data_IF_482256851023
#
_entry.id   IF_482256851023
#
_cell.length_a   1.000
_cell.length_b   1.000
_cell.length_c   1.000
_cell.angle_alpha   90.00
_cell.angle_beta   90.00
_cell.angle_gamma   90.00
#
_symmetry.space_group_name_H-M   'P 1'
#
loop_
_entity.id
_entity.type
_entity.pdbx_description
1 polymer ?
#
# COMPACT_ATOMS: atom_id res chain seq x y z
N UNK A 1 -7.05 -17.58 18.80
CA UNK A 1 -5.96 -16.55 18.95
C UNK A 1 -5.36 -16.89 17.84
N UNK A 2 -5.54 -16.15 16.43
CA UNK A 2 -4.91 -16.34 15.29
C UNK A 2 -4.20 -15.48 14.66
N UNK A 3 -2.69 -16.74 14.63
CA UNK A 3 -1.53 -15.84 14.50
C UNK A 3 -1.67 -15.67 12.41
N UNK A 4 -0.76 -14.40 12.33
CA UNK A 4 -0.48 -13.98 11.15
C UNK A 4 1.26 -15.00 10.56
N UNK A 5 1.11 -16.13 9.94
CA UNK A 5 2.73 -16.26 9.95
C UNK A 5 2.82 -15.93 8.21
N UNK A 6 3.91 -15.33 8.07
CA UNK A 6 4.43 -14.81 6.65
C UNK A 6 4.10 -15.70 5.60
N UNK A 7 4.23 -16.86 5.63
CA UNK A 7 4.31 -17.73 4.56
C UNK A 7 2.82 -18.17 4.32
N UNK A 8 1.83 -17.89 5.38
CA UNK A 8 0.67 -18.17 5.18
C UNK A 8 -0.22 -16.99 4.23
N UNK A 9 0.27 -15.52 4.67
CA UNK A 9 0.06 -14.00 4.56
C UNK A 9 0.52 -14.24 2.27
N UNK A 10 1.76 -14.96 2.31
CA UNK A 10 2.18 -15.15 1.16
C UNK A 10 1.36 -15.98 0.49
N UNK A 11 0.98 -17.00 0.79
CA UNK A 11 -0.09 -18.01 0.10
C UNK A 11 -1.54 -17.40 -0.27
N UNK A 12 -1.78 -16.76 0.59
CA UNK A 12 -2.86 -16.07 0.47
C UNK A 12 -2.65 -14.98 -0.71
N UNK A 13 -1.68 -13.91 -1.11
CA UNK A 13 -1.48 -12.82 -1.73
C UNK A 13 -1.45 -13.73 -3.07
N UNK A 14 -1.09 -14.96 -3.06
CA UNK A 14 -1.41 -15.56 -4.11
C UNK A 14 -1.93 -16.42 -4.79
N UNK A 15 -3.21 -16.20 -4.04
CA UNK A 15 -4.65 -16.75 -4.60
C UNK A 15 -4.80 -16.07 -5.85
N UNK A 16 -4.84 -17.38 -7.03
CA UNK A 16 -4.45 -16.97 -8.11
C UNK A 16 -6.01 -15.99 -8.79
N UNK A 17 -6.77 -16.30 -8.00
CA UNK A 17 -8.23 -15.88 -8.20
C UNK A 17 -8.43 -14.11 -8.16
N UNK A 18 -7.71 -13.75 -6.72
CA UNK A 18 -7.32 -12.29 -6.54
C UNK A 18 -6.42 -12.29 -7.59
N UNK A 19 -5.23 -12.67 -7.70
CA UNK A 19 -3.96 -12.35 -8.75
C UNK A 19 -4.37 -11.61 -10.13
N UNK A 20 -5.77 -12.40 -10.73
CA UNK A 20 -7.04 -12.25 -11.51
C UNK A 20 -7.49 -10.95 -11.87
N UNK A 21 -8.31 -10.94 -10.43
CA UNK A 21 -9.27 -9.45 -10.06
C UNK A 21 -8.60 -8.41 -10.60
N UNK A 22 -7.34 -8.48 -9.96
CA UNK A 22 -6.27 -7.08 -9.69
C UNK A 22 -6.10 -7.12 -11.37
N UNK A 23 -5.68 -7.80 -11.96
CA UNK A 23 -4.59 -8.11 -13.80
C UNK A 23 -6.02 -7.70 -14.41
N UNK A 24 -7.50 -7.84 -13.89
CA UNK A 24 -9.00 -7.15 -14.96
C UNK A 24 -9.07 -5.97 -14.21
N UNK A 25 -8.96 -5.46 -13.08
CA UNK A 25 -8.94 -4.05 -12.90
C UNK A 25 -7.57 -3.14 -13.26
N UNK A 26 -6.53 -4.05 -13.77
CA UNK A 26 -5.49 -2.94 -14.56
C UNK A 26 -6.04 -2.44 -15.63
N UNK A 27 -6.68 -3.66 -16.37
CA UNK A 27 -6.72 -3.86 -17.99
C UNK A 27 -7.68 -2.43 -18.35
N UNK A 28 -8.76 -2.29 -17.08
CA UNK A 28 -10.03 -1.40 -17.12
C UNK A 28 -9.71 -0.25 -16.66
N UNK A 29 -8.68 0.16 -15.59
CA UNK A 29 -8.61 1.38 -15.06
C UNK A 29 -7.29 1.94 -16.00
N UNK A 30 -6.28 1.25 -16.70
CA UNK A 30 -5.21 1.95 -17.22
C UNK A 30 -5.18 1.39 -19.36
N UNK A 31 -6.15 2.74 -20.09
CA UNK A 31 -5.86 2.71 -21.25
C UNK A 31 -4.51 2.62 -21.80
N UNK A 32 -4.64 1.38 -22.66
CA UNK A 32 -3.26 1.01 -23.43
C UNK A 32 -2.33 0.31 -22.57
N UNK A 33 -2.58 -0.59 -21.56
CA UNK A 33 -1.62 -1.56 -20.91
C UNK A 33 -1.54 -2.30 -21.90
N UNK A 34 -0.63 -3.06 -21.78
CA UNK A 34 -0.38 -4.26 -23.08
C UNK A 34 -0.22 -5.36 -22.13
N UNK A 35 0.58 -5.37 -21.41
CA UNK A 35 1.16 -6.19 -20.57
C UNK A 35 1.47 -6.45 -18.89
N UNK A 36 0.86 -7.20 -18.44
CA UNK A 36 1.50 -7.53 -16.57
C UNK A 36 2.33 -8.28 -16.26
N UNK A 37 2.99 -7.89 -15.59
CA UNK A 37 3.85 -9.25 -15.20
C UNK A 37 4.51 -8.65 -13.37
N UNK A 38 4.38 -10.37 -13.02
CA UNK A 38 3.97 -10.66 -11.68
C UNK A 38 5.78 -10.54 -11.13
N UNK A 39 5.46 -9.93 -10.01
CA UNK A 39 7.08 -10.02 -9.51
C UNK A 39 7.38 -10.82 -9.17
N UNK A 40 8.34 -12.07 -9.52
CA UNK A 40 8.57 -13.36 -7.87
C UNK A 40 9.86 -13.34 -7.56
N UNK A 41 10.81 -12.33 -7.75
CA UNK A 41 11.98 -12.08 -7.05
C UNK A 41 12.01 -11.19 -5.94
N UNK A 42 12.72 -12.27 -4.79
CA UNK A 42 12.38 -11.77 -3.63
C UNK A 42 13.00 -10.61 -3.23
N UNK A 43 14.33 -9.65 -3.91
CA UNK A 43 15.01 -8.85 -3.94
C UNK A 43 13.86 -7.55 -4.28
N UNK A 44 13.39 -7.80 -5.38
CA UNK A 44 12.22 -6.56 -6.19
C UNK A 44 11.00 -6.49 -4.94
N UNK A 45 10.82 -7.49 -4.47
CA UNK A 45 9.45 -7.73 -3.77
C UNK A 45 9.63 -6.85 -2.38
N UNK A 46 11.09 -7.17 -2.09
CA UNK A 46 11.14 -6.51 -0.72
C UNK A 46 11.33 -4.57 -1.00
N UNK A 47 11.59 -4.50 -2.22
CA UNK A 47 11.36 -2.53 -2.44
C UNK A 47 9.68 -2.39 -2.25
N UNK A 48 8.51 -3.55 -2.32
CA UNK A 48 7.27 -2.92 -2.41
C UNK A 48 6.90 -3.49 -3.92
N UNK A 49 7.40 -4.37 -4.71
CA UNK A 49 6.87 -4.17 -6.20
C UNK A 49 6.24 -5.33 -6.65
N UNK A 50 4.58 -5.41 -6.30
CA UNK A 50 4.28 -6.82 -6.99
C UNK A 50 4.06 -6.80 -8.11
N UNK A 51 3.87 -6.02 -9.30
CA UNK A 51 3.87 -5.86 -10.44
C UNK A 51 4.22 -4.91 -11.42
N UNK A 52 4.54 -5.36 -12.56
CA UNK A 52 4.95 -4.16 -13.89
C UNK A 52 4.14 -4.29 -14.52
N UNK A 53 3.35 -3.00 -15.10
CA UNK A 53 2.90 -3.08 -15.83
C UNK A 53 3.17 -1.83 -17.12
N UNK A 54 3.14 -2.46 -18.28
CA UNK A 54 4.14 -2.09 -19.54
C UNK A 54 2.35 -1.37 -20.78
N UNK A 55 3.00 -0.34 -21.05
CA UNK A 55 1.81 -0.11 -21.67
C UNK A 55 2.37 0.10 -23.28
N UNK A 56 1.07 0.34 -24.37
CA UNK A 56 1.96 0.07 -26.04
C UNK A 56 3.04 1.28 -26.19
N UNK A 57 3.08 2.36 -25.32
CA UNK A 57 4.28 3.19 -25.94
C UNK A 57 5.42 2.84 -25.29
N UNK A 58 5.55 1.62 -24.54
CA UNK A 58 7.03 0.93 -23.47
C UNK A 58 7.00 1.80 -22.38
N UNK A 59 5.96 2.77 -21.73
CA UNK A 59 6.34 3.39 -20.60
C UNK A 59 6.08 1.93 -19.64
N UNK A 60 6.23 1.68 -18.29
CA UNK A 60 6.82 0.82 -17.27
C UNK A 60 6.08 1.56 -16.14
N UNK A 61 5.30 0.84 -15.65
CA UNK A 61 4.42 1.78 -14.38
C UNK A 61 4.82 0.19 -13.58
N UNK A 62 5.11 0.84 -12.13
CA UNK A 62 5.29 -0.37 -10.90
C UNK A 62 3.80 0.04 -10.23
N UNK A 63 3.28 -1.09 -8.87
CA UNK A 63 2.55 -1.22 -8.05
C UNK A 63 2.62 -2.02 -7.07
N UNK A 64 2.37 -1.95 -6.27
CA UNK A 64 2.31 -2.80 -4.95
C UNK A 64 1.19 -2.81 -4.17
N UNK A 65 0.43 -3.83 -4.63
CA UNK A 65 -0.71 -4.34 -4.04
C UNK A 65 -1.30 -4.49 -2.56
N UNK A 66 -2.54 -3.71 -1.60
CA UNK A 66 -2.75 -3.90 -0.74
C UNK A 66 -3.83 -4.35 -0.59
N UNK A 67 -4.16 -5.59 0.35
CA UNK A 67 -5.83 -5.79 0.27
C UNK A 67 -6.28 -5.15 1.95
N UNK A 68 -7.00 -5.15 1.74
CA UNK A 68 -8.30 -5.13 3.11
C UNK A 68 -9.36 -5.84 2.77
N UNK A 69 -9.22 -7.00 3.78
CA UNK A 69 -10.59 -7.80 3.94
C UNK A 69 -11.75 -7.55 4.32
N UNK A 70 -11.71 -6.31 5.05
CA UNK A 70 -13.01 -5.63 6.01
C UNK A 70 -13.00 -4.11 5.55
N UNK A 71 -14.12 -3.72 5.23
CA UNK A 71 -14.57 -2.36 4.93
C UNK A 71 -14.72 -1.52 6.24
N UNK A 72 -14.21 -0.67 6.32
CA UNK A 72 -13.98 0.09 7.78
C UNK A 72 -13.99 1.63 7.14
N UNK A 73 -14.35 2.07 6.04
CA UNK A 73 -14.27 3.19 5.04
C UNK A 73 -12.64 3.99 5.54
N UNK A 74 -11.68 3.09 5.86
CA UNK A 74 -9.98 3.51 6.33
C UNK A 74 -9.42 2.93 5.00
N UNK A 75 -8.15 3.43 5.29
CA UNK A 75 -6.62 3.14 4.47
C UNK A 75 -6.17 3.10 5.38
N UNK A 76 -5.16 1.91 5.86
CA UNK A 76 -4.29 1.21 6.88
C UNK A 76 -3.10 2.17 6.10
N UNK A 77 -2.53 2.88 6.63
CA UNK A 77 -0.71 3.58 6.26
C UNK A 77 -0.28 2.59 7.58
N UNK A 78 0.95 1.82 6.28
CA UNK A 78 1.95 1.11 7.76
C UNK A 78 3.03 1.62 8.15
N UNK A 79 3.40 2.34 9.67
CA UNK A 79 4.38 2.89 9.95
C UNK A 79 5.25 2.11 9.70
N UNK A 80 5.21 0.94 10.59
CA UNK A 80 6.59 0.06 11.03
C UNK A 80 6.18 -1.50 10.48
N UNK A 81 6.75 -1.72 9.64
CA UNK A 81 6.72 -3.42 9.46
C UNK A 81 6.98 -4.35 10.23
N UNK A 82 7.97 -3.98 11.04
CA UNK A 82 8.81 -4.90 12.40
C UNK A 82 8.56 -3.68 13.11
N UNK A 83 7.89 -3.63 14.57
CA UNK A 83 8.31 -2.90 15.59
C UNK A 83 8.45 -3.86 16.78
N UNK A 84 9.87 -4.20 17.14
CA UNK A 84 10.09 -5.12 18.92
C UNK A 84 11.39 -3.97 19.55
N UNK A 85 11.09 -2.66 19.70
CA UNK A 85 12.08 -1.38 20.36
C UNK A 85 12.78 -2.52 21.68
N UNK A 86 11.93 -3.57 22.67
CA UNK A 86 12.67 -4.05 23.21
C UNK A 86 13.99 -5.17 22.88
N UNK A 87 13.53 -5.79 21.50
CA UNK A 87 14.88 -6.51 21.21
C UNK A 87 15.73 -5.79 20.22
N UNK A 88 15.59 -4.47 20.46
CA UNK A 88 16.80 -2.94 19.32
C UNK A 88 16.16 -3.58 17.82
N UNK A 89 15.32 -4.18 17.56
CA UNK A 89 14.54 -3.99 16.21
C UNK A 89 13.19 -3.14 16.00
N UNK A 90 13.37 -1.70 15.21
CA UNK A 90 12.80 -1.30 14.21
C UNK A 90 12.87 -0.79 13.15
N UNK A 91 12.06 -1.76 12.03
CA UNK A 91 11.90 -1.72 10.73
C UNK A 91 10.54 -0.81 10.33
N UNK A 92 11.12 0.15 8.94
CA UNK A 92 9.98 1.26 8.44
C UNK A 92 8.82 0.14 7.55
N UNK A 93 7.82 0.81 7.62
CA UNK A 93 6.54 0.20 6.77
C UNK A 93 6.64 1.07 5.36
N UNK A 94 5.71 0.20 4.89
CA UNK A 94 5.87 0.50 3.36
C UNK A 94 5.13 1.77 3.10
N UNK A 95 5.20 2.60 3.64
CA UNK A 95 4.83 3.90 3.33
C UNK A 95 5.61 4.85 3.48
N UNK A 96 7.04 4.48 4.24
CA UNK A 96 8.38 4.71 3.52
C UNK A 96 9.54 4.22 3.05
N UNK A 97 8.79 3.23 2.74
CA UNK A 97 10.14 2.13 1.74
C UNK A 97 9.28 1.72 0.59
N UNK A 98 8.19 1.74 0.43
CA UNK A 98 7.96 0.78 -0.88
C UNK A 98 8.97 1.99 -2.07
N UNK A 99 9.07 1.53 -3.11
CA UNK A 99 9.57 1.87 -4.69
C UNK A 99 8.97 1.73 -5.69
N UNK A 100 7.32 1.45 -5.60
CA UNK A 100 6.90 1.44 -6.46
C UNK A 100 6.05 2.98 -7.21
N UNK A 101 5.89 2.84 -7.99
CA UNK A 101 5.00 4.04 -8.52
C UNK A 101 3.45 4.27 -7.67
N UNK A 102 2.82 3.42 -7.51
CA UNK A 102 1.44 3.14 -7.15
C UNK A 102 1.13 1.91 -6.06
N UNK A 103 0.80 2.65 -5.04
CA UNK A 103 -0.02 1.81 -4.01
C UNK A 103 -1.08 1.59 -4.53
N UNK A 104 -1.52 0.29 -5.32
CA UNK A 104 -2.84 -0.32 -5.34
C UNK A 104 -3.88 -0.81 -4.05
N UNK A 105 -4.42 0.22 -3.40
CA UNK A 105 -4.96 -0.58 -1.75
C UNK A 105 -6.81 -1.02 -2.27
N UNK A 106 -7.03 -2.56 -2.37
CA UNK A 106 -8.33 -3.11 -2.48
C UNK A 106 -8.88 -3.26 -0.94
N UNK A 107 -10.42 -2.79 -1.15
CA UNK A 107 -11.02 -3.19 -0.25
C UNK A 107 -12.25 -4.20 -0.90
N UNK A 108 -11.53 -5.68 -0.57
CA UNK A 108 -12.13 -6.81 -1.09
C UNK A 108 -13.66 -6.78 -1.38
N UNK A 109 -13.91 -7.09 0.05
CA UNK A 109 -15.67 -6.99 0.17
C UNK A 109 -16.77 -6.13 -0.71
N UNK A 110 -16.24 -4.70 -1.15
CA UNK A 110 -16.38 -4.03 -2.04
C UNK A 110 -16.55 -3.99 -3.40
N UNK A 111 -15.23 -4.65 -3.62
CA UNK A 111 -14.45 -4.69 -5.40
C UNK A 111 -14.40 -3.11 -5.94
N UNK A 112 -13.71 -2.53 -4.64
CA UNK A 112 -12.81 -1.12 -4.51
C UNK A 112 -11.33 -1.11 -4.83
N UNK A 113 -10.92 -0.29 -5.34
CA UNK A 113 -9.32 -0.37 -5.40
C UNK A 113 -8.93 1.05 -6.00
N UNK A 114 -8.56 1.84 -4.83
CA UNK A 114 -7.46 2.94 -4.70
C UNK A 114 -6.05 2.75 -5.12
N UNK A 115 -6.21 3.54 -6.47
CA UNK A 115 -4.99 3.60 -6.84
C UNK A 115 -4.11 5.16 -6.45
N UNK A 116 -3.24 5.04 -5.95
CA UNK A 116 -2.74 5.99 -4.67
C UNK A 116 -1.35 6.20 -5.60
N UNK A 117 -0.46 7.59 -6.02
CA UNK A 117 0.18 7.76 -6.40
C UNK A 117 1.36 7.77 -5.21
N UNK A 118 2.37 7.20 -5.65
CA UNK A 118 3.27 6.92 -4.11
C UNK A 118 4.10 7.63 -3.54
N UNK A 119 4.55 8.93 -4.53
CA UNK A 119 5.15 10.10 -4.32
C UNK A 119 4.45 11.27 -3.38
N UNK A 120 2.55 11.55 -3.92
CA UNK A 120 2.05 11.94 -3.57
C UNK A 120 1.29 11.28 -2.60
N UNK A 121 0.87 10.17 -2.02
CA UNK A 121 0.70 9.62 -0.69
C UNK A 121 1.55 10.13 0.79
N UNK A 122 2.99 10.08 0.32
CA UNK A 122 4.46 10.57 1.12
C UNK A 122 3.68 12.18 1.69
N UNK A 123 4.10 13.18 0.10
CA UNK A 123 3.90 14.32 0.84
C UNK A 123 2.72 14.75 1.51
N UNK A 124 1.86 14.18 1.10
CA UNK A 124 0.08 13.95 1.94
C UNK A 124 0.61 13.90 3.28
N UNK A 125 1.18 12.63 4.03
CA UNK A 125 1.57 12.36 5.12
C UNK A 125 2.64 12.98 5.70
N UNK A 126 3.84 13.82 4.52
CA UNK A 126 4.43 14.58 5.82
C UNK A 126 4.27 15.45 6.07
N UNK A 127 2.97 16.26 5.49
CA UNK A 127 2.39 17.46 5.77
C UNK A 127 1.31 17.02 6.84
N UNK A 128 0.70 16.67 6.89
CA UNK A 128 -0.01 15.76 7.89
C UNK A 128 0.29 15.00 8.93
N UNK A 129 1.11 14.86 8.79
CA UNK A 129 1.63 13.29 10.34
C UNK A 129 1.08 14.18 11.75
N UNK A 130 1.70 15.37 12.08
CA UNK A 130 1.38 15.92 12.81
C UNK A 130 0.21 15.93 13.55
N UNK A 131 -0.60 16.26 12.86
CA UNK A 131 -2.02 16.38 13.01
C UNK A 131 -2.89 14.61 13.17
N UNK A 132 -2.78 14.09 12.16
CA UNK A 132 -3.03 12.69 11.92
C UNK A 132 -2.35 11.45 13.30
N UNK A 133 -1.64 11.30 13.64
CA UNK A 133 -1.14 11.37 14.91
C UNK A 133 -1.58 11.47 16.54
N UNK A 134 -2.75 12.31 16.42
CA UNK A 134 -3.11 12.94 17.36
C UNK A 134 -4.35 12.56 17.33
N UNK A 135 -5.42 13.02 15.93
CA UNK A 135 -6.74 12.70 15.61
C UNK A 135 -7.14 11.67 15.52
N UNK A 136 -6.06 10.27 14.57
CA UNK A 136 -6.36 9.12 14.26
C UNK A 136 -5.88 7.59 15.12
N UNK A 137 -6.35 7.33 15.68
CA UNK A 137 -5.80 5.96 16.78
C UNK A 137 -4.89 5.47 15.41
N UNK A 138 -3.54 5.09 16.61
CA UNK A 138 -2.88 3.98 16.03
C UNK A 138 -3.65 2.42 15.92
N UNK A 139 -4.08 1.69 15.48
CA UNK A 139 -4.49 0.50 15.37
C UNK A 139 -3.86 -0.41 16.50
N UNK A 140 -4.49 -1.45 17.18
CA UNK A 140 -4.42 -2.42 17.72
C UNK A 140 -3.05 -3.14 17.35
N UNK A 141 -1.98 -2.90 17.84
CA UNK A 141 -0.69 -3.64 16.87
C UNK A 141 -0.94 -4.73 16.45
N UNK A 142 -0.85 -5.49 14.89
CA UNK A 142 -1.14 -7.06 14.95
C UNK A 142 0.20 -7.59 15.30
N UNK A 143 0.21 -8.35 16.25
CA UNK A 143 0.76 -9.14 16.96
C UNK A 143 1.47 -10.46 16.39
N UNK A 144 2.87 -10.18 15.60
CA UNK A 144 3.07 -11.60 15.53
C UNK A 144 3.99 -12.06 16.24
N UNK A 145 5.14 -13.34 16.28
CA UNK A 145 5.80 -13.67 17.19
C UNK A 145 6.77 -13.39 17.19
N UNK A 146 7.21 -12.32 18.09
CA UNK A 146 7.65 -11.65 18.68
C UNK A 146 8.28 -10.47 18.35
N UNK A 147 7.48 -9.77 17.26
CA UNK A 147 6.85 -8.21 17.18
C UNK A 147 5.75 -7.68 16.59
N UNK A 148 5.27 -6.52 16.38
CA UNK A 148 4.61 -6.31 16.15
C UNK A 148 4.14 -5.12 14.72
N UNK A 149 3.66 -5.60 13.74
CA UNK A 149 3.15 -3.99 12.62
C UNK A 149 2.36 -3.00 13.38
N UNK A 150 2.65 -1.95 13.10
CA UNK A 150 1.93 -0.50 13.22
C UNK A 150 1.01 0.14 12.43
N UNK A 151 0.36 0.62 11.98
CA UNK A 151 -0.86 0.97 11.45
C UNK A 151 -1.48 2.36 11.67
N UNK A 152 -1.54 3.31 10.99
CA UNK A 152 -2.56 4.17 11.38
C UNK A 152 -3.56 4.05 9.94
N UNK A 153 -5.00 4.38 10.46
CA UNK A 153 -5.87 4.48 10.06
C UNK A 153 -6.34 5.34 9.72
N UNK A 154 -6.90 6.02 8.12
CA UNK A 154 -7.30 7.18 7.87
C UNK A 154 -8.40 6.92 6.71
N UNK A 155 -9.25 7.75 7.60
CA UNK A 155 -9.97 7.66 6.69
C UNK A 155 -10.23 7.90 5.28
N UNK A 156 -10.63 6.98 4.15
CA UNK A 156 -10.02 7.20 2.97
C UNK A 156 -10.70 8.40 1.93
N UNK A 157 -12.09 9.09 2.55
CA UNK A 157 -12.22 11.03 1.60
C UNK A 157 -10.98 11.56 1.86
N UNK A 158 -10.61 11.57 3.22
CA UNK A 158 -9.27 12.84 4.21
C UNK A 158 -8.15 11.92 3.60
N UNK A 159 -7.81 10.41 3.49
CA UNK A 159 -6.78 10.56 2.74
C UNK A 159 -6.59 11.21 1.04
N UNK A 160 -7.24 10.72 0.73
CA UNK A 160 -7.59 10.95 -1.03
C UNK A 160 -7.89 12.49 -1.37
N UNK A 161 -8.34 13.29 -0.18
CA UNK A 161 -8.38 14.70 -0.17
C UNK A 161 -6.91 15.47 -0.58
N UNK A 162 -6.18 15.30 0.66
CA UNK A 162 -4.79 15.59 1.18
C UNK A 162 -4.02 15.14 0.22
N UNK A 163 -4.03 14.22 -0.67
CA UNK A 163 -3.39 13.23 -1.97
C UNK A 163 -3.24 14.38 -3.15
N UNK A 164 -4.75 14.76 -3.12
CA UNK A 164 -5.33 15.55 -4.43
C UNK A 164 -4.71 17.15 -4.03
N UNK A 165 -4.53 16.96 -3.02
CA UNK A 165 -3.97 18.53 -2.79
C UNK A 165 -2.55 18.57 -3.48
N UNK A 166 -2.03 18.02 -2.88
CA UNK A 166 -0.79 17.62 -3.64
C UNK A 166 -0.07 17.89 -4.67
N UNK A 167 -1.60 17.27 -5.34
CA UNK A 167 -1.44 17.52 -6.90
C UNK A 167 -0.82 19.07 -7.32
N UNK A 168 -1.80 20.34 -6.60
CA UNK A 168 -1.43 21.44 -6.79
C UNK A 168 -0.17 22.35 -5.93
N UNK A 169 0.73 22.24 -6.20
CA UNK A 169 1.84 23.24 -5.45
C UNK A 169 2.11 24.87 -6.48
N UNK A 170 2.54 25.48 -5.26
CA UNK A 170 3.07 26.92 -5.99
C UNK A 170 4.47 26.75 -6.18
N UNK A 171 4.80 27.16 -7.74
CA UNK A 171 6.32 27.59 -7.84
C UNK A 171 6.75 28.82 -7.31
N UNK A 172 7.89 28.40 -6.46
CA UNK A 172 8.20 29.55 -5.62
C UNK A 172 9.36 30.30 -6.95
N UNK A 173 9.24 31.24 -7.36
CA UNK A 173 10.00 32.45 -7.68
C UNK A 173 11.09 32.75 -7.22
#
# INVERSE_FOLDING_TARGET
MKWHDFQTDLAYSLEERENEMFDAFYYRAFPGLQRIELVTDIATQRKGIDKILTFSNGQRVTVDEKKRRTDYGDILLELWSVWAPEKGVAKLGWLYTAQCDYIVYAIMPRNIAYVLPTLLLRAAWATHKGEWLKKYPELKPARNKGYVTRNIAIPADILLNAIYREMRNKMVS
#
